data_IF_317113551325
#
_entry.id   IF_317113551325
#
_cell.length_a   1.000
_cell.length_b   1.000
_cell.length_c   1.000
_cell.angle_alpha   90.00
_cell.angle_beta   90.00
_cell.angle_gamma   90.00
#
_symmetry.space_group_name_H-M   'P 1'
#
loop_
_entity.id
_entity.type
_entity.pdbx_description
1 polymer ?
#
# COMPACT_ATOMS: atom_id res chain seq x y z
N UNK A 1 -34.38 22.15 4.80
CA UNK A 1 -33.02 23.27 5.24
C UNK A 1 -32.14 21.76 5.30
N UNK A 2 -30.79 21.73 5.17
CA UNK A 2 -30.54 20.44 4.14
C UNK A 2 -30.15 19.24 5.38
N UNK A 3 -30.81 18.04 5.53
CA UNK A 3 -29.77 16.90 6.09
C UNK A 3 -28.27 17.37 6.40
N UNK A 4 -27.66 17.70 7.68
CA UNK A 4 -26.29 17.38 7.91
C UNK A 4 -25.55 15.73 7.50
N UNK A 5 -25.00 15.52 6.70
CA UNK A 5 -24.39 14.54 6.33
C UNK A 5 -23.86 14.26 7.38
N UNK A 6 -23.99 13.33 8.15
CA UNK A 6 -23.71 12.13 9.09
C UNK A 6 -22.33 12.18 8.41
N UNK A 7 -21.25 12.27 8.82
CA UNK A 7 -19.82 11.60 8.16
C UNK A 7 -19.77 10.18 9.11
N UNK A 8 -19.85 8.99 7.72
CA UNK A 8 -19.79 7.52 8.54
C UNK A 8 -18.72 7.48 10.00
N UNK A 9 -19.12 7.00 10.57
CA UNK A 9 -18.09 6.25 11.89
C UNK A 9 -16.98 5.73 11.23
N UNK A 10 -15.63 6.13 10.83
CA UNK A 10 -14.95 5.78 10.93
C UNK A 10 -14.63 4.83 11.68
N UNK A 11 -14.20 3.70 11.49
CA UNK A 11 -13.51 2.25 12.42
C UNK A 11 -12.09 2.67 12.57
N UNK A 12 -11.26 3.62 13.22
CA UNK A 12 -9.96 4.53 13.04
C UNK A 12 -8.89 3.48 13.13
N UNK A 13 -8.98 2.25 13.21
CA UNK A 13 -8.35 0.90 13.62
C UNK A 13 -7.03 0.91 12.85
N UNK A 14 -7.13 1.32 11.21
CA UNK A 14 -5.66 1.06 10.80
C UNK A 14 -5.04 1.97 9.92
N UNK A 15 -5.19 3.26 10.28
CA UNK A 15 -4.78 4.75 10.06
C UNK A 15 -3.38 4.91 10.55
N UNK A 16 -3.21 4.44 12.10
CA UNK A 16 -1.78 4.85 12.90
C UNK A 16 -1.13 3.44 12.84
N UNK A 17 -1.95 2.14 12.72
CA UNK A 17 -1.03 1.20 12.82
C UNK A 17 0.48 1.42 11.93
N UNK A 18 0.81 1.72 12.38
CA UNK A 18 2.27 2.13 12.58
C UNK A 18 2.94 0.53 12.18
N UNK A 19 3.04 0.14 11.22
CA UNK A 19 3.82 -1.00 11.09
C UNK A 19 4.73 -1.37 12.24
N UNK A 20 3.93 -2.32 13.16
CA UNK A 20 5.07 -3.50 13.86
C UNK A 20 5.93 -4.33 12.85
N UNK A 21 5.75 -4.07 11.42
CA UNK A 21 6.95 -5.14 10.71
C UNK A 21 8.28 -4.33 11.35
N UNK A 22 8.85 -5.48 11.57
CA UNK A 22 10.33 -4.95 12.19
C UNK A 22 11.22 -4.79 11.41
N UNK A 23 11.23 -3.31 10.35
CA UNK A 23 12.20 -3.29 9.28
C UNK A 23 13.81 -3.55 9.90
N UNK A 24 13.94 -4.39 8.93
CA UNK A 24 15.75 -4.91 9.21
C UNK A 24 16.36 -3.26 9.31
N UNK A 25 17.60 -3.35 10.10
CA UNK A 25 17.92 -1.96 11.02
C UNK A 25 19.07 -1.67 9.59
N UNK A 26 19.19 -2.25 8.59
CA UNK A 26 20.47 -1.41 7.37
C UNK A 26 19.37 -0.69 6.74
N UNK A 27 17.91 -0.65 6.40
CA UNK A 27 17.31 -0.11 6.00
C UNK A 27 17.12 1.04 6.77
N UNK A 28 17.84 2.14 5.80
CA UNK A 28 17.68 3.50 6.94
C UNK A 28 16.95 4.87 6.49
N UNK A 29 15.83 4.78 5.35
CA UNK A 29 14.54 5.17 5.07
C UNK A 29 13.58 4.27 4.27
N UNK A 30 12.95 3.94 5.06
CA UNK A 30 11.92 3.00 4.86
C UNK A 30 10.30 3.41 4.03
N UNK A 31 10.45 4.70 4.54
CA UNK A 31 9.31 5.58 3.37
C UNK A 31 9.70 6.34 2.53
N UNK A 32 11.30 6.38 1.94
CA UNK A 32 11.38 7.65 0.95
C UNK A 32 11.04 6.73 -0.31
N UNK A 33 11.43 4.85 -0.50
CA UNK A 33 11.31 4.31 -1.66
C UNK A 33 10.12 3.30 -1.43
N UNK A 34 9.07 3.51 -1.03
CA UNK A 34 7.96 3.02 -1.08
C UNK A 34 7.12 2.87 -2.23
N UNK A 35 6.84 1.66 -2.78
CA UNK A 35 6.40 1.11 -4.25
C UNK A 35 5.52 -0.22 -3.96
N UNK A 36 4.77 -0.29 -4.73
CA UNK A 36 3.51 -1.95 -5.16
C UNK A 36 4.50 -2.65 -6.24
N UNK A 37 5.03 -4.19 -6.07
CA UNK A 37 5.58 -4.49 -6.57
C UNK A 37 4.89 -6.05 -6.49
N UNK A 38 5.33 -6.87 -7.98
CA UNK A 38 4.46 -7.93 -8.09
C UNK A 38 4.88 -8.91 -7.38
N UNK A 39 4.89 -9.91 -6.42
CA UNK A 39 5.34 -11.11 -5.87
C UNK A 39 4.26 -12.27 -5.28
N UNK A 40 4.10 -13.13 -5.59
CA UNK A 40 3.54 -14.18 -5.46
C UNK A 40 2.56 -14.45 -6.07
N UNK A 41 1.94 -13.45 -6.98
CA UNK A 41 0.65 -13.64 -8.19
C UNK A 41 0.10 -11.88 -7.62
N UNK A 42 0.59 -11.48 -6.73
CA UNK A 42 0.15 -10.07 -6.31
C UNK A 42 0.78 -8.84 -6.53
N UNK A 43 0.81 -7.67 -6.72
CA UNK A 43 1.46 -6.61 -6.02
C UNK A 43 1.23 -5.84 -4.44
N UNK A 44 2.40 -6.43 -4.00
CA UNK A 44 2.37 -5.81 -2.74
C UNK A 44 3.36 -4.91 -2.48
N UNK A 45 3.01 -4.05 -1.08
CA UNK A 45 4.27 -3.23 -0.48
C UNK A 45 5.75 -3.28 -0.18
N UNK A 46 6.61 -2.85 -1.11
CA UNK A 46 7.87 -3.08 -0.36
C UNK A 46 8.79 -1.76 -0.69
N UNK A 47 9.87 -1.99 0.00
CA UNK A 47 10.78 -0.74 0.00
C UNK A 47 11.83 -1.12 -1.17
N UNK A 48 12.16 -0.04 -2.10
CA UNK A 48 13.59 -0.25 -3.34
C UNK A 48 14.73 -0.06 -1.58
N UNK A 49 15.28 -1.02 -2.26
CA UNK A 49 17.03 -0.67 -1.57
C UNK A 49 17.82 -0.58 -2.23
N UNK A 50 17.91 -1.19 -3.25
CA UNK A 50 19.30 -0.70 -4.35
C UNK A 50 18.53 -1.03 -5.95
N UNK A 51 19.95 -0.73 -6.26
CA UNK A 51 19.34 -1.72 -7.96
C UNK A 51 19.84 -3.76 -8.24
N UNK A 52 19.45 -4.22 -9.20
CA UNK A 52 19.26 -5.20 -9.00
C UNK A 52 20.90 -5.63 -9.32
N UNK A 53 21.25 -6.65 -8.79
CA UNK A 53 22.77 -7.19 -9.30
C UNK A 53 22.91 -7.82 -10.56
N UNK A 54 21.35 -8.70 -10.61
CA UNK A 54 21.40 -10.23 -11.04
C UNK A 54 19.93 -10.01 -12.57
N UNK A 55 19.56 -8.96 -12.21
CA UNK A 55 18.42 -8.69 -13.32
C UNK A 55 18.47 -7.34 -13.54
N UNK A 56 18.42 -7.08 -15.48
CA UNK A 56 19.18 -5.78 -15.81
C UNK A 56 17.89 -4.68 -16.00
N UNK A 57 17.85 -3.50 -15.38
CA UNK A 57 16.91 -2.68 -15.08
C UNK A 57 15.83 -3.21 -13.83
N UNK A 58 16.55 -3.78 -13.18
CA UNK A 58 15.60 -4.65 -11.49
C UNK A 58 16.31 -3.56 -10.77
N UNK A 59 15.39 -3.68 -9.48
CA UNK A 59 15.34 -3.36 -7.97
C UNK A 59 15.67 -4.49 -7.50
N UNK A 60 16.37 -4.43 -6.45
CA UNK A 60 16.65 -4.98 -5.08
C UNK A 60 15.43 -4.59 -4.19
N UNK A 61 14.55 -5.14 -3.73
CA UNK A 61 13.65 -4.57 -2.91
C UNK A 61 13.17 -5.19 -1.65
N UNK A 62 12.60 -5.22 -0.12
CA UNK A 62 12.45 -5.52 0.78
C UNK A 62 10.59 -5.78 0.94
N UNK A 63 9.76 -6.91 0.78
CA UNK A 63 8.82 -6.73 0.25
C UNK A 63 8.20 -6.73 1.95
N UNK A 64 6.79 -6.12 2.52
CA UNK A 64 6.66 -6.13 4.09
C UNK A 64 5.72 -6.74 4.73
N UNK A 65 5.39 -7.80 3.36
CA UNK A 65 4.32 -8.51 4.06
C UNK A 65 4.32 -9.75 4.52
N UNK A 66 5.87 -10.20 3.70
CA UNK A 66 6.59 -11.21 4.51
C UNK A 66 7.83 -11.50 4.81
N UNK A 67 8.48 -10.05 4.40
CA UNK A 67 9.71 -9.45 5.07
C UNK A 67 11.07 -10.58 4.76
N UNK A 68 10.55 -10.38 3.26
CA UNK A 68 11.89 -10.95 2.02
C UNK A 68 12.21 -9.62 1.37
N UNK A 69 13.70 -10.14 1.42
CA UNK A 69 14.79 -8.98 0.35
C UNK A 69 14.54 -9.97 -1.10
N UNK A 70 14.64 -9.42 -2.44
CA UNK A 70 14.65 -10.16 -3.34
C UNK A 70 14.77 -9.06 -4.51
N UNK A 71 15.32 -9.45 -5.70
CA UNK A 71 15.79 -8.69 -7.12
C UNK A 71 14.00 -8.73 -7.78
N UNK A 72 14.03 -7.87 -8.40
CA UNK A 72 12.57 -7.64 -9.26
C UNK A 72 13.15 -6.73 -10.12
N UNK A 73 12.00 -7.26 -11.81
CA UNK A 73 11.99 -5.90 -13.02
C UNK A 73 11.66 -5.07 -12.67
N UNK A 74 12.42 -3.73 -12.74
CA UNK A 74 11.31 -2.67 -12.87
C UNK A 74 9.98 -2.31 -13.66
N UNK A 75 10.07 -3.50 -14.28
CA UNK A 75 8.54 -3.22 -15.39
C UNK A 75 7.49 -4.32 -14.43
N UNK A 76 7.55 -4.29 -13.21
CA UNK A 76 6.60 -5.07 -12.37
C UNK A 76 6.39 -4.26 -10.92
N UNK A 77 6.65 -2.85 -11.09
CA UNK A 77 6.59 -1.96 -10.10
C UNK A 77 5.67 -0.86 -10.11
N UNK A 78 4.58 -0.50 -9.39
CA UNK A 78 4.12 0.78 -9.43
C UNK A 78 4.61 1.54 -8.61
N UNK A 79 4.89 2.89 -8.69
CA UNK A 79 5.59 3.76 -7.93
C UNK A 79 4.50 5.19 -7.63
N UNK A 80 3.39 5.52 -8.74
CA UNK A 80 2.91 6.42 -8.68
C UNK A 80 1.21 6.42 -7.46
N UNK A 81 1.40 6.69 -6.44
CA UNK A 81 0.13 6.41 -5.57
C UNK A 81 -0.84 6.85 -5.70
N UNK A 82 -0.65 8.34 -6.64
CA UNK A 82 -2.13 9.05 -6.76
C UNK A 82 -3.14 8.52 -7.91
N UNK A 83 -2.02 7.46 -8.76
CA UNK A 83 -3.19 6.66 -9.86
C UNK A 83 -3.80 5.87 -8.94
N UNK A 84 -3.65 5.62 -7.73
CA UNK A 84 -4.43 4.43 -6.40
C UNK A 84 -5.83 5.19 -6.05
N UNK A 85 -5.97 6.53 -6.44
CA UNK A 85 -7.39 7.50 -6.36
C UNK A 85 -8.40 7.10 -7.10
N UNK A 86 -9.36 6.44 -6.90
CA UNK A 86 -10.78 6.36 -7.82
C UNK A 86 -10.60 4.77 -8.38
N UNK A 87 -9.32 4.09 -7.47
CA UNK A 87 -9.07 2.50 -8.15
C UNK A 87 -9.95 1.60 -6.97
N UNK A 88 -10.05 0.64 -7.30
CA UNK A 88 -10.26 -0.58 -6.12
C UNK A 88 -8.86 -1.39 -5.96
N UNK A 89 -8.67 -1.60 -4.30
CA UNK A 89 -7.62 -1.78 -3.54
C UNK A 89 -8.18 -3.26 -3.15
N UNK A 90 -7.43 -4.15 -2.77
CA UNK A 90 -7.67 -4.69 -1.51
C UNK A 90 -6.46 -4.60 -0.67
N UNK A 91 -6.88 -4.90 1.08
CA UNK A 91 -6.62 -4.70 2.00
C UNK A 91 -7.09 -5.83 3.24
N UNK A 92 -6.51 -6.33 3.82
CA UNK A 92 -6.30 -7.20 5.38
C UNK A 92 -6.47 -6.60 6.69
N UNK A 93 -7.51 -6.93 7.40
CA UNK A 93 -7.97 -6.68 8.60
C UNK A 93 -8.03 -7.99 9.22
N UNK A 94 -6.99 -8.33 10.25
CA UNK A 94 -7.58 -9.77 11.27
C UNK A 94 -7.46 -10.82 10.44
N UNK A 95 -6.75 -11.26 9.37
CA UNK A 95 -6.74 -11.91 8.25
C UNK A 95 -7.64 -12.27 7.54
N UNK A 96 -8.96 -11.39 7.33
CA UNK A 96 -9.52 -10.95 6.26
C UNK A 96 -9.34 -10.57 5.62
N UNK A 97 -9.57 -10.56 3.79
CA UNK A 97 -9.44 -9.81 2.85
C UNK A 97 -10.58 -8.94 2.08
N UNK A 98 -10.80 -7.74 2.42
CA UNK A 98 -10.84 -6.60 2.21
C UNK A 98 -10.83 -5.94 0.59
N UNK A 99 -12.23 -5.41 -0.18
CA UNK A 99 -11.87 -4.91 -1.57
C UNK A 99 -12.73 -3.69 -1.60
N UNK A 100 -12.20 -2.35 -1.90
CA UNK A 100 -12.95 -1.20 -1.83
C UNK A 100 -12.51 -0.22 -2.78
N UNK A 101 -12.92 0.83 -2.87
CA UNK A 101 -12.68 1.73 -4.21
C UNK A 101 -11.96 3.28 -3.06
N UNK A 102 -11.02 3.62 -3.39
CA UNK A 102 -9.62 4.88 -2.57
C UNK A 102 -10.60 5.96 -3.24
N UNK A 103 -10.88 6.94 -2.13
CA UNK A 103 -11.52 8.10 -2.47
C UNK A 103 -10.39 9.50 -1.98
N UNK A 104 -9.78 8.88 -1.25
CA UNK A 104 -8.65 10.18 -0.65
C UNK A 104 -7.47 9.76 0.04
N UNK A 105 -6.67 10.84 0.38
CA UNK A 105 -5.05 10.15 0.82
C UNK A 105 -4.96 11.10 1.61
N UNK A 106 -3.91 10.51 2.49
CA UNK A 106 -3.49 11.35 3.59
C UNK A 106 -1.99 10.85 3.83
N UNK A 107 -1.06 11.79 4.03
CA UNK A 107 -0.06 11.33 4.59
C UNK A 107 0.23 11.52 6.10
N UNK A 108 1.08 10.49 6.83
CA UNK A 108 1.11 10.44 8.24
C UNK A 108 2.25 11.28 8.52
N UNK A 109 2.11 12.71 9.17
CA UNK A 109 3.35 13.66 9.22
C UNK A 109 4.23 13.03 10.35
N UNK A 110 4.25 12.13 10.90
CA UNK A 110 4.90 11.15 11.86
C UNK A 110 5.62 10.34 11.36
N UNK A 111 5.36 9.14 10.47
CA UNK A 111 6.26 8.59 9.87
C UNK A 111 6.13 8.59 8.61
N UNK A 112 5.88 9.21 7.59
CA UNK A 112 6.03 9.92 6.56
C UNK A 112 5.37 9.02 5.08
N UNK A 113 4.11 8.07 5.81
CA UNK A 113 3.38 6.88 5.61
C UNK A 113 2.17 7.59 5.11
N UNK A 114 1.96 7.19 3.60
CA UNK A 114 0.79 6.64 3.36
C UNK A 114 -0.79 6.19 4.04
N UNK A 115 -1.61 7.27 3.80
CA UNK A 115 -2.96 6.26 4.20
C UNK A 115 -3.60 6.72 3.53
N UNK A 116 -4.86 5.90 3.05
CA UNK A 116 -6.08 5.68 2.17
C UNK A 116 -7.02 5.36 2.40
N UNK A 117 -7.93 6.42 2.28
CA UNK A 117 -9.63 6.59 2.53
C UNK A 117 -10.21 5.57 1.61
N UNK A 118 -10.58 4.74 2.11
CA UNK A 118 -11.56 3.59 1.26
C UNK A 118 -12.92 3.35 1.44
N UNK A 119 -13.72 3.18 0.62
CA UNK A 119 -14.90 2.63 0.91
C UNK A 119 -15.10 1.11 0.62
N UNK A 120 -15.52 0.20 1.20
CA UNK A 120 -16.17 -1.04 1.46
C UNK A 120 -17.20 -1.30 2.10
N UNK A 121 -18.27 -1.23 0.95
CA UNK A 121 -19.64 -2.34 1.14
C UNK A 121 -20.43 -0.90 2.15
N UNK A 122 -20.60 0.44 1.81
CA UNK A 122 -20.39 1.68 2.35
C UNK A 122 -20.36 1.69 3.66
N UNK A 123 -18.52 1.09 4.20
CA UNK A 123 -18.30 1.47 4.94
C UNK A 123 -16.82 1.80 4.87
N UNK A 124 -16.00 3.21 5.64
CA UNK A 124 -15.30 3.64 5.12
C UNK A 124 -14.07 3.41 6.20
N UNK A 125 -12.85 3.36 5.70
CA UNK A 125 -11.75 2.79 6.20
C UNK A 125 -10.42 3.60 5.79
N UNK A 126 -9.73 4.24 6.94
CA UNK A 126 -8.29 4.35 6.38
C UNK A 126 -7.51 3.69 6.81
N UNK A 127 -6.58 3.75 6.04
CA UNK A 127 -5.62 2.37 5.66
C UNK A 127 -4.18 2.40 5.22
N UNK A 128 -3.39 2.37 6.30
CA UNK A 128 -2.05 2.36 5.78
C UNK A 128 -1.60 1.93 4.53
N UNK A 129 -0.61 2.26 3.88
CA UNK A 129 -0.09 1.70 3.02
C UNK A 129 0.50 0.81 3.18
N UNK A 130 0.96 -0.10 4.21
CA UNK A 130 1.84 -1.46 4.12
C UNK A 130 0.43 -2.54 4.35
N UNK A 131 -0.53 -2.06 4.23
CA UNK A 131 -1.64 -2.85 4.48
C UNK A 131 -2.41 -2.88 2.98
N UNK A 132 -2.12 -2.38 2.45
CA UNK A 132 -2.85 -2.76 0.75
C UNK A 132 -2.82 -3.62 -0.19
N UNK A 133 -2.77 -3.92 -1.58
CA UNK A 133 -2.44 -5.16 -2.41
C UNK A 133 -3.19 -4.93 -3.46
N UNK A 134 -2.40 -5.30 -4.22
CA UNK A 134 -3.52 -5.59 -5.60
C UNK A 134 -3.35 -6.54 -5.97
N UNK A 135 -4.61 -6.77 -6.80
CA UNK A 135 -4.63 -7.96 -8.09
C UNK A 135 -4.39 -7.75 -9.51
N UNK A 136 -3.91 -8.89 -10.08
CA UNK A 136 -3.33 -8.17 -11.42
C UNK A 136 -4.32 -7.71 -11.87
N UNK A 137 -5.61 -8.07 -12.07
CA UNK A 137 -6.70 -6.95 -12.21
C UNK A 137 -6.77 -5.37 -12.35
N UNK A 138 -6.75 -5.46 -10.65
CA UNK A 138 -6.81 -4.13 -10.11
C UNK A 138 -5.61 -3.16 -10.29
N UNK A 139 -4.65 -4.11 -10.73
CA UNK A 139 -2.92 -3.28 -11.10
C UNK A 139 -3.08 -2.78 -12.19
N UNK A 140 -4.33 -3.42 -13.29
CA UNK A 140 -4.87 -3.25 -14.59
C UNK A 140 -5.06 -2.04 -15.39
N UNK A 141 -6.12 -1.66 -13.86
CA UNK A 141 -6.82 -0.49 -13.98
C UNK A 141 -5.63 0.73 -13.79
N UNK A 142 -4.64 1.00 -13.33
CA UNK A 142 -3.44 2.02 -13.14
C UNK A 142 -2.25 2.37 -14.45
N UNK A 143 -2.64 1.48 -15.16
CA UNK A 143 -1.81 1.41 -17.03
C UNK A 143 -2.28 1.92 -18.07
#
# INVERSE_FOLDING_TARGET
MGNAETKPRSNNNLKDDTIQTQIPSHITKPTSNLVLAYNEGQFHPCIILDRARNISNGYEVFFLHNQTETEIFSGNVIGNFKALLECEVSFTIDGQSYTGKVFDMANNDQNETRNFFICCDNQYFWVSFPFIYLTPEQARQLR
#
